data_IF_760652075996
#
_entry.id   IF_760652075996
#
_cell.length_a   1.000
_cell.length_b   1.000
_cell.length_c   1.000
_cell.angle_alpha   90.00
_cell.angle_beta   90.00
_cell.angle_gamma   90.00
#
_symmetry.space_group_name_H-M   'P 1'
#
loop_
_entity.id
_entity.type
_entity.pdbx_description
1 polymer ?
#
# COMPACT_ATOMS: atom_id res chain seq x y z
N UNK A 1 -12.33 16.59 9.33
CA UNK A 1 -13.41 15.57 8.46
C UNK A 1 -12.39 14.24 8.22
N UNK A 2 -12.77 13.19 7.85
CA UNK A 2 -12.57 11.87 7.87
C UNK A 2 -13.19 11.48 6.65
N UNK A 3 -12.34 10.81 5.25
CA UNK A 3 -12.28 10.45 4.32
C UNK A 3 -12.13 9.16 4.07
N UNK A 4 -13.27 8.23 3.57
CA UNK A 4 -13.30 6.86 3.19
C UNK A 4 -13.03 6.46 1.80
N UNK A 5 -12.23 5.78 1.42
CA UNK A 5 -12.16 5.46 -0.03
C UNK A 5 -12.84 4.12 -0.54
N UNK A 6 -13.97 3.76 -0.58
CA UNK A 6 -14.55 2.60 -1.17
C UNK A 6 -14.04 2.66 -2.31
N UNK A 7 -14.67 0.97 -3.28
CA UNK A 7 -14.18 0.20 -4.08
C UNK A 7 -15.52 -0.61 -4.60
N UNK A 8 -16.52 0.58 -5.68
CA UNK A 8 -17.58 -0.28 -6.04
C UNK A 8 -17.51 -1.54 -7.02
N UNK A 9 -18.26 -2.37 -7.08
CA UNK A 9 -18.88 -3.21 -7.99
C UNK A 9 -19.56 -3.20 -9.05
N UNK A 10 -20.24 -1.87 -8.99
CA UNK A 10 -21.45 -1.57 -9.55
C UNK A 10 -21.87 -0.74 -10.76
N UNK A 11 -20.41 -0.54 -11.55
CA UNK A 11 -20.34 0.79 -12.82
C UNK A 11 -21.06 2.29 -11.99
N UNK A 12 -21.06 2.36 -11.08
CA UNK A 12 -21.38 3.88 -10.56
C UNK A 12 -20.60 4.68 -9.31
N UNK A 13 -20.18 5.57 -10.06
CA UNK A 13 -19.51 6.51 -8.15
C UNK A 13 -20.39 7.04 -7.71
N UNK A 14 -19.94 7.06 -6.52
CA UNK A 14 -20.92 7.10 -5.27
C UNK A 14 -20.09 7.76 -4.51
N UNK A 15 -20.46 9.29 -4.18
CA UNK A 15 -20.21 9.73 -2.91
C UNK A 15 -21.15 10.28 -1.79
N UNK A 16 -20.88 10.07 -0.37
CA UNK A 16 -21.90 10.13 0.69
C UNK A 16 -21.25 10.61 1.49
N UNK A 17 -22.11 11.49 2.24
CA UNK A 17 -21.44 12.78 3.37
C UNK A 17 -22.59 12.32 4.40
N UNK A 18 -21.86 12.38 5.51
CA UNK A 18 -22.55 12.28 6.63
C UNK A 18 -22.31 12.76 8.31
N UNK A 19 -22.77 13.24 9.07
CA UNK A 19 -22.40 13.95 10.45
C UNK A 19 -23.11 12.85 11.75
N UNK A 20 -21.86 12.97 12.44
CA UNK A 20 -21.84 12.11 13.56
C UNK A 20 -22.67 12.60 14.73
N UNK A 21 -23.50 11.88 15.24
CA UNK A 21 -23.96 12.15 16.44
C UNK A 21 -23.72 11.87 18.03
N UNK A 22 -23.63 13.00 18.56
CA UNK A 22 -23.02 13.22 19.92
C UNK A 22 -23.27 11.77 20.85
N UNK A 23 -24.80 11.38 20.89
CA UNK A 23 -24.99 10.87 21.70
C UNK A 23 -26.27 9.50 20.80
N UNK A 24 -26.30 7.83 21.52
CA UNK A 24 -27.41 7.33 20.75
C UNK A 24 -28.94 8.15 20.84
N UNK A 25 -29.16 9.00 21.26
CA UNK A 25 -30.19 10.05 21.52
C UNK A 25 -30.48 11.18 20.13
N UNK A 26 -29.36 11.40 20.00
CA UNK A 26 -29.14 12.44 18.60
C UNK A 26 -29.60 12.04 17.33
N UNK A 27 -29.89 10.28 16.99
CA UNK A 27 -29.79 9.41 15.78
C UNK A 27 -31.02 10.02 15.21
N UNK A 28 -30.85 10.30 13.86
CA UNK A 28 -32.48 10.54 13.05
C UNK A 28 -33.22 11.86 13.31
N UNK A 29 -32.01 12.63 14.03
CA UNK A 29 -32.58 13.76 14.75
C UNK A 29 -32.25 15.38 13.60
N UNK A 30 -33.94 15.96 13.77
CA UNK A 30 -33.28 17.02 12.25
C UNK A 30 -32.50 17.98 13.36
N UNK A 31 -31.60 18.87 12.94
CA UNK A 31 -31.46 20.07 13.38
C UNK A 31 -31.71 21.34 13.21
N UNK A 32 -31.61 22.56 14.19
CA UNK A 32 -32.20 24.05 13.44
C UNK A 32 -32.25 24.10 12.13
N UNK A 33 -30.80 24.01 11.55
CA UNK A 33 -30.59 24.11 10.39
C UNK A 33 -31.31 23.23 9.21
N UNK A 34 -32.31 22.15 9.34
CA UNK A 34 -32.56 20.95 8.55
C UNK A 34 -31.87 20.18 8.28
N UNK A 35 -30.65 20.01 8.75
CA UNK A 35 -30.01 18.87 8.16
C UNK A 35 -30.26 17.81 9.41
N UNK A 36 -29.74 16.57 9.23
CA UNK A 36 -30.22 15.15 9.98
C UNK A 36 -28.93 14.34 10.62
N UNK A 37 -29.04 14.42 11.78
CA UNK A 37 -27.76 13.82 12.51
C UNK A 37 -28.21 12.19 12.35
N UNK A 38 -26.25 11.28 11.66
CA UNK A 38 -26.58 10.06 12.11
C UNK A 38 -27.45 9.38 10.68
N UNK A 39 -27.47 10.44 9.63
CA UNK A 39 -28.18 10.16 8.82
C UNK A 39 -26.94 10.27 7.50
N UNK A 40 -27.18 9.38 5.95
CA UNK A 40 -26.45 9.63 4.98
C UNK A 40 -27.17 10.59 4.00
N UNK A 41 -26.37 11.55 3.14
CA UNK A 41 -26.74 11.89 2.13
C UNK A 41 -26.24 12.04 1.05
N UNK A 42 -26.15 11.95 -0.05
CA UNK A 42 -25.48 12.05 -1.59
C UNK A 42 -24.88 13.04 -1.70
N UNK A 43 -23.82 13.23 -2.21
CA UNK A 43 -23.21 14.23 -2.63
C UNK A 43 -23.77 14.13 -4.11
N UNK A 44 -24.32 15.09 -4.80
CA UNK A 44 -25.02 14.73 -6.15
C UNK A 44 -24.20 16.21 -7.01
N UNK A 45 -23.40 16.86 -6.87
CA UNK A 45 -22.77 18.09 -7.50
C UNK A 45 -21.48 18.73 -6.90
N UNK A 46 -20.68 19.06 -7.39
CA UNK A 46 -19.92 20.04 -7.11
C UNK A 46 -19.48 20.59 -7.64
N UNK A 47 -19.27 22.40 -7.60
CA UNK A 47 -18.81 23.22 -8.62
C UNK A 47 -18.27 24.44 -8.28
N UNK A 48 -17.46 24.97 -8.97
CA UNK A 48 -17.18 26.66 -8.93
C UNK A 48 -18.51 27.67 -9.28
N UNK A 49 -18.80 28.30 -8.68
CA UNK A 49 -19.94 29.52 -8.78
C UNK A 49 -19.46 30.66 -9.13
N UNK A 50 -19.39 31.71 -9.86
CA UNK A 50 -19.14 33.19 -9.27
C UNK A 50 -20.40 34.05 -9.14
N UNK A 51 -20.35 34.59 -7.81
CA UNK A 51 -21.19 35.48 -7.34
C UNK A 51 -20.28 36.88 -7.18
N UNK A 52 -21.59 38.04 -7.78
CA UNK A 52 -21.93 39.61 -8.05
C UNK A 52 -21.92 39.74 -9.49
N UNK A 53 -22.49 41.04 -9.41
CA UNK A 53 -22.73 41.79 -10.14
C UNK A 53 -21.42 42.32 -10.96
N UNK A 54 -20.86 42.05 -12.45
CA UNK A 54 -19.89 42.96 -13.18
C UNK A 54 -20.23 44.17 -12.85
N UNK A 55 -19.86 44.77 -11.75
CA UNK A 55 -19.62 46.34 -12.24
C UNK A 55 -18.57 46.59 -13.38
N UNK A 56 -18.40 47.38 -14.00
CA UNK A 56 -17.74 47.99 -15.02
C UNK A 56 -16.79 49.20 -13.98
N UNK A 57 -16.34 49.05 -13.14
CA UNK A 57 -15.62 49.81 -12.36
C UNK A 57 -14.59 49.14 -11.21
N UNK A 58 -14.93 47.48 -11.00
CA UNK A 58 -14.39 46.61 -10.29
C UNK A 58 -14.52 45.31 -10.97
N UNK A 59 -13.88 44.54 -10.97
CA UNK A 59 -13.96 43.44 -12.17
C UNK A 59 -13.64 42.21 -11.59
N UNK A 60 -14.00 42.50 -9.79
CA UNK A 60 -14.09 41.09 -8.68
C UNK A 60 -15.00 40.65 -9.14
N UNK A 61 -15.64 39.58 -9.70
CA UNK A 61 -16.47 38.52 -9.18
C UNK A 61 -15.72 37.43 -8.32
N UNK A 62 -16.84 37.33 -7.24
CA UNK A 62 -16.20 36.76 -6.06
C UNK A 62 -16.37 35.27 -6.40
N UNK A 63 -15.75 34.06 -6.02
CA UNK A 63 -16.03 32.80 -6.45
C UNK A 63 -15.90 32.08 -5.16
N UNK A 64 -17.25 31.00 -4.93
CA UNK A 64 -17.35 30.54 -3.72
C UNK A 64 -17.49 29.04 -4.83
N UNK A 65 -17.26 27.79 -3.90
CA UNK A 65 -17.00 26.75 -4.02
C UNK A 65 -18.58 25.98 -3.74
N UNK A 66 -19.53 25.75 -4.38
CA UNK A 66 -20.57 25.00 -3.39
C UNK A 66 -20.72 23.40 -3.93
N UNK A 67 -21.45 22.88 -3.09
CA UNK A 67 -21.33 21.39 -2.62
C UNK A 67 -23.35 21.00 -2.80
N UNK A 68 -23.81 20.31 -3.86
CA UNK A 68 -25.00 19.43 -3.57
C UNK A 68 -25.19 18.24 -2.77
N UNK A 69 -25.95 18.47 -1.71
CA UNK A 69 -26.66 17.10 -1.38
C UNK A 69 -27.68 16.56 -1.73
N UNK A 70 -27.99 15.24 -1.35
CA UNK A 70 -29.86 14.66 -1.39
C UNK A 70 -29.72 14.02 0.08
N UNK A 71 -30.98 14.04 0.29
CA UNK A 71 -31.67 13.41 1.39
C UNK A 71 -32.56 12.17 0.74
N UNK A 72 -31.69 10.79 0.54
CA UNK A 72 -32.40 9.77 0.36
C UNK A 72 -34.16 10.01 1.54
N UNK A 73 -34.61 10.59 2.04
CA UNK A 73 -35.49 10.78 2.45
C UNK A 73 -36.71 11.59 1.22
N UNK A 74 -35.84 12.25 0.98
CA UNK A 74 -36.70 13.21 -0.25
C UNK A 74 -36.99 14.45 0.25
N UNK A 75 -37.16 14.61 1.82
CA UNK A 75 -37.23 15.66 2.51
C UNK A 75 -36.54 16.31 3.29
N UNK A 76 -36.67 17.21 3.99
CA UNK A 76 -35.72 18.05 5.08
C UNK A 76 -34.11 18.63 4.56
N UNK A 77 -34.72 19.75 4.06
CA UNK A 77 -33.10 20.11 3.10
C UNK A 77 -33.05 21.41 4.47
N UNK A 78 -31.34 21.42 3.85
CA UNK A 78 -30.40 22.42 4.69
C UNK A 78 -31.76 24.12 4.55
N UNK A 79 -31.74 24.48 5.42
CA UNK A 79 -32.53 25.97 6.01
C UNK A 79 -31.65 27.42 5.88
N UNK A 80 -30.08 26.60 5.69
CA UNK A 80 -29.24 27.87 5.63
C UNK A 80 -28.84 28.70 4.69
N UNK A 81 -27.76 29.91 4.48
CA UNK A 81 -27.20 30.41 3.20
C UNK A 81 -27.12 29.35 2.39
N UNK A 82 -27.98 29.81 0.73
CA UNK A 82 -27.72 28.74 -0.53
C UNK A 82 -29.64 27.52 -0.15
N UNK A 83 -29.63 27.58 0.84
CA UNK A 83 -30.90 26.72 0.94
C UNK A 83 -31.96 27.15 -0.83
N UNK A 84 -32.85 26.19 -0.73
CA UNK A 84 -33.50 26.54 -1.59
C UNK A 84 -34.50 27.81 -1.86
N UNK A 85 -35.01 28.87 -0.65
CA UNK A 85 -35.69 29.65 -0.58
C UNK A 85 -34.68 30.58 -0.02
N UNK A 86 -33.14 30.75 -0.14
CA UNK A 86 -32.36 31.65 0.16
C UNK A 86 -32.11 32.78 -0.69
N UNK A 87 -32.24 34.38 -0.18
CA UNK A 87 -32.09 35.42 -1.04
C UNK A 87 -30.63 35.69 -1.83
N UNK A 88 -29.87 34.61 -1.33
CA UNK A 88 -28.56 34.69 -1.65
C UNK A 88 -28.31 34.51 -3.34
N UNK A 89 -29.29 33.18 -3.83
CA UNK A 89 -29.69 32.92 -5.26
C UNK A 89 -29.68 33.98 -6.56
N UNK A 90 -30.21 35.44 -5.63
CA UNK A 90 -30.43 36.89 -5.68
C UNK A 90 -29.32 37.52 -6.64
N UNK A 91 -28.55 37.28 -5.85
CA UNK A 91 -26.96 37.75 -6.52
C UNK A 91 -26.25 36.69 -7.41
N UNK A 92 -26.81 35.56 -8.09
CA UNK A 92 -26.31 34.96 -9.14
C UNK A 92 -27.26 35.21 -10.70
N UNK A 93 -26.81 35.50 -11.51
CA UNK A 93 -27.42 35.88 -12.61
C UNK A 93 -28.15 34.72 -13.32
N UNK A 94 -29.28 34.89 -14.21
CA UNK A 94 -30.15 33.89 -14.83
C UNK A 94 -29.55 32.92 -15.56
N UNK A 95 -28.67 33.28 -16.27
CA UNK A 95 -27.30 32.60 -17.24
C UNK A 95 -26.63 32.01 -16.69
N UNK A 96 -25.59 32.12 -15.05
CA UNK A 96 -25.16 31.12 -14.79
C UNK A 96 -25.97 29.97 -13.84
N UNK A 97 -27.24 30.38 -13.22
CA UNK A 97 -27.87 29.30 -12.50
C UNK A 97 -28.29 28.68 -13.11
N UNK A 98 -28.84 28.83 -15.43
CA UNK A 98 -29.39 27.55 -16.13
C UNK A 98 -28.20 26.99 -16.59
N UNK A 99 -26.48 27.93 -16.62
CA UNK A 99 -25.34 26.93 -17.04
C UNK A 99 -25.30 25.73 -16.35
N UNK A 100 -25.61 26.16 -15.03
CA UNK A 100 -25.11 25.19 -13.89
C UNK A 100 -26.56 23.82 -13.22
N UNK A 101 -27.28 24.24 -14.30
CA UNK A 101 -28.71 23.22 -14.04
C UNK A 101 -29.25 22.90 -12.68
N UNK A 102 -29.22 24.53 -12.15
CA UNK A 102 -29.67 24.53 -10.27
C UNK A 102 -31.02 24.06 -11.11
N UNK A 103 -31.90 23.15 -10.43
CA UNK A 103 -33.09 22.85 -9.96
C UNK A 103 -33.18 23.18 -8.43
N UNK A 104 -34.30 24.19 -8.15
CA UNK A 104 -34.93 24.45 -7.02
C UNK A 104 -36.23 24.04 -6.79
N UNK A 105 -36.41 22.67 -6.12
CA UNK A 105 -37.01 22.07 -5.74
C UNK A 105 -36.93 20.83 -4.59
N UNK A 106 -38.37 21.40 -3.87
CA UNK A 106 -38.44 20.41 -2.81
C UNK A 106 -38.38 19.30 -2.46
N UNK A 107 -37.49 18.64 -3.01
CA UNK A 107 -37.05 16.88 -3.47
C UNK A 107 -36.17 16.30 -2.96
N UNK A 108 -35.62 16.98 -1.59
CA UNK A 108 -34.63 16.73 -0.72
C UNK A 108 -33.17 17.33 -1.41
N UNK A 109 -32.72 17.55 -2.31
CA UNK A 109 -32.00 17.98 -2.90
C UNK A 109 -31.65 19.60 -2.67
N UNK A 110 -30.35 19.85 -1.85
CA UNK A 110 -30.34 21.35 -1.31
C UNK A 110 -28.70 21.58 -1.55
N UNK A 111 -28.76 22.78 -1.74
CA UNK A 111 -27.16 23.47 -1.46
C UNK A 111 -26.45 23.74 -1.23
N UNK A 112 -25.07 23.59 -0.30
CA UNK A 112 -24.34 24.92 0.35
C UNK A 112 -22.89 24.90 0.01
N UNK A 113 -22.70 25.93 0.84
CA UNK A 113 -21.15 26.49 0.37
C UNK A 113 -20.39 25.33 1.03
N UNK A 114 -19.06 24.85 0.33
CA UNK A 114 -18.07 24.36 0.73
C UNK A 114 -17.70 24.56 2.20
N UNK A 115 -17.78 25.57 2.79
CA UNK A 115 -17.11 25.54 4.20
C UNK A 115 -18.49 25.61 4.86
N UNK A 116 -19.68 25.17 4.53
CA UNK A 116 -20.91 24.89 5.38
C UNK A 116 -20.97 23.61 5.53
N UNK A 117 -20.44 22.79 4.46
CA UNK A 117 -20.26 21.41 4.25
C UNK A 117 -19.37 20.98 5.04
N UNK A 118 -17.86 21.62 5.58
CA UNK A 118 -17.03 21.18 6.70
C UNK A 118 -17.45 21.72 7.94
N UNK A 119 -18.35 22.44 8.32
CA UNK A 119 -18.66 22.64 9.31
C UNK A 119 -19.61 21.92 10.05
N UNK A 120 -20.48 21.34 9.40
CA UNK A 120 -22.05 20.64 9.60
C UNK A 120 -21.93 18.70 9.05
N UNK A 121 -20.79 18.58 8.54
CA UNK A 121 -20.40 16.71 8.25
C UNK A 121 -19.04 16.87 8.74
N UNK A 122 -19.21 15.64 9.16
CA UNK A 122 -18.08 15.03 9.76
C UNK A 122 -17.19 14.10 9.35
N UNK A 123 -17.93 13.21 8.30
CA UNK A 123 -17.30 11.95 7.40
C UNK A 123 -17.74 12.23 5.91
N UNK A 124 -17.28 11.38 4.99
CA UNK A 124 -17.44 11.58 3.78
C UNK A 124 -16.71 10.00 2.90
N UNK A 125 -17.98 9.38 2.54
CA UNK A 125 -17.80 8.39 2.02
C UNK A 125 -17.31 8.07 0.32
N UNK A 126 -16.04 7.65 -0.11
CA UNK A 126 -16.16 8.06 -1.86
C UNK A 126 -16.02 6.43 -2.48
N UNK A 127 -16.89 6.31 -3.07
CA UNK A 127 -17.26 5.14 -3.61
C UNK A 127 -16.36 4.84 -5.25
N UNK A 128 -14.94 4.89 -4.95
CA UNK A 128 -14.14 4.89 -6.65
C UNK A 128 -14.48 3.37 -7.02
N UNK A 129 -15.38 4.35 -8.87
CA UNK A 129 -14.59 2.66 -9.82
C UNK A 129 -13.15 2.84 -10.12
N UNK A 130 -12.55 1.74 -10.22
CA UNK A 130 -11.49 1.31 -10.65
C UNK A 130 -11.33 0.78 -11.85
N UNK A 131 -11.02 1.83 -13.21
CA UNK A 131 -11.11 1.26 -14.50
C UNK A 131 -10.52 0.52 -14.38
N UNK A 132 -11.06 -1.00 -15.01
CA UNK A 132 -9.93 -2.43 -14.87
C UNK A 132 -10.25 -3.04 -16.62
N UNK A 133 -11.12 -1.86 -17.50
CA UNK A 133 -11.19 -2.48 -18.66
C UNK A 133 -10.11 -2.77 -19.59
N UNK A 134 -9.69 -3.73 -20.44
CA UNK A 134 -8.67 -3.83 -21.49
C UNK A 134 -8.96 -2.87 -22.32
N UNK A 135 -9.85 -2.29 -23.20
CA UNK A 135 -10.43 -1.54 -24.14
C UNK A 135 -10.51 -0.32 -24.03
N UNK A 136 -9.78 0.50 -22.99
CA UNK A 136 -10.09 1.73 -22.46
C UNK A 136 -8.89 2.44 -23.09
N UNK A 137 -8.96 3.69 -23.52
CA UNK A 137 -8.31 4.74 -24.38
C UNK A 137 -7.26 5.27 -22.45
N UNK A 138 -8.15 5.20 -21.73
CA UNK A 138 -7.12 6.40 -20.42
C UNK A 138 -7.08 5.13 -19.35
N UNK A 139 -6.43 5.21 -18.56
CA UNK A 139 -5.55 4.76 -17.49
C UNK A 139 -6.45 3.58 -17.05
N UNK A 140 -5.86 2.27 -17.45
CA UNK A 140 -6.37 0.72 -17.39
C UNK A 140 -5.54 0.43 -16.18
N UNK A 141 -6.17 0.07 -14.57
CA UNK A 141 -5.28 -0.33 -13.88
C UNK A 141 -5.46 -2.11 -14.46
N UNK A 142 -4.57 -2.69 -13.62
CA UNK A 142 -4.19 -4.37 -13.35
C UNK A 142 -4.63 -4.75 -12.36
N UNK A 143 -5.45 -5.36 -11.98
CA UNK A 143 -6.06 -6.22 -10.88
C UNK A 143 -6.03 -7.51 -10.70
N UNK A 144 -5.60 -7.99 -9.68
CA UNK A 144 -5.24 -9.18 -9.26
C UNK A 144 -6.27 -9.03 -7.56
N UNK A 145 -6.85 -10.48 -7.72
CA UNK A 145 -7.84 -10.66 -6.36
C UNK A 145 -7.11 -11.92 -5.89
N UNK A 146 -7.32 -11.89 -4.48
CA UNK A 146 -7.17 -13.39 -3.79
C UNK A 146 -7.73 -13.50 -2.93
N UNK A 147 -8.55 -14.74 -2.87
CA UNK A 147 -9.51 -15.07 -1.43
C UNK A 147 -8.30 -15.96 -0.53
N UNK A 148 -8.55 -15.42 0.83
CA UNK A 148 -7.52 -15.72 1.65
C UNK A 148 -8.70 -15.91 2.63
N UNK A 149 -8.03 -16.70 3.93
CA UNK A 149 -8.79 -16.58 5.50
C UNK A 149 -7.32 -16.81 6.37
N UNK A 150 -8.01 -16.31 7.49
CA UNK A 150 -7.68 -16.42 9.12
C UNK A 150 -8.31 -17.76 9.70
N UNK A 151 -7.08 -18.45 9.68
CA UNK A 151 -7.69 -19.87 10.88
C UNK A 151 -6.84 -20.34 11.52
N UNK A 152 -7.51 -20.81 12.74
CA UNK A 152 -6.79 -21.41 13.73
C UNK A 152 -6.09 -22.30 13.43
N UNK A 153 -5.02 -23.03 14.08
CA UNK A 153 -4.20 -24.19 14.34
C UNK A 153 -3.46 -24.40 15.37
N UNK A 154 -2.86 -25.61 16.05
CA UNK A 154 -2.48 -25.42 17.20
C UNK A 154 -0.99 -25.61 16.73
N UNK A 155 -0.39 -25.99 15.55
CA UNK A 155 1.04 -26.11 14.79
C UNK A 155 0.90 -24.54 14.33
N UNK A 156 1.82 -23.82 15.07
CA UNK A 156 1.90 -22.22 14.40
C UNK A 156 2.70 -22.06 13.08
N UNK A 157 3.08 -23.08 12.60
CA UNK A 157 3.26 -22.87 10.79
C UNK A 157 2.54 -22.73 10.14
N UNK A 158 0.70 -23.75 10.53
CA UNK A 158 -0.38 -23.96 9.92
C UNK A 158 -1.29 -23.00 10.80
N UNK A 159 -1.19 -22.27 11.64
CA UNK A 159 -1.60 -21.48 12.24
C UNK A 159 -1.52 -19.75 11.12
N UNK A 160 -2.56 -19.25 10.71
CA UNK A 160 -3.54 -17.87 10.17
C UNK A 160 -3.99 -17.19 10.31
N UNK A 161 -4.38 -17.24 11.94
CA UNK A 161 -4.46 -15.86 12.70
C UNK A 161 -3.81 -15.51 13.49
N UNK A 162 -3.09 -14.46 13.13
CA UNK A 162 -1.78 -14.41 14.17
C UNK A 162 -2.02 -12.94 14.56
N UNK A 163 -2.94 -11.81 14.76
CA UNK A 163 -3.21 -10.87 14.88
C UNK A 163 -2.43 -10.02 14.14
N UNK A 164 -2.56 -8.30 14.85
CA UNK A 164 -1.60 -7.13 14.06
C UNK A 164 -0.39 -7.70 14.70
N UNK A 165 0.42 -6.47 14.32
CA UNK A 165 2.25 -6.21 14.52
C UNK A 165 2.07 -5.96 16.09
N UNK A 166 1.18 -5.68 17.01
CA UNK A 166 1.07 -5.82 18.47
C UNK A 166 1.71 -7.08 19.11
N UNK A 167 1.19 -8.06 18.19
CA UNK A 167 1.37 -9.31 18.25
C UNK A 167 2.63 -10.02 17.94
N UNK A 168 4.04 -9.45 17.92
CA UNK A 168 4.79 -10.26 17.43
C UNK A 168 5.36 -11.55 17.49
N UNK A 169 5.27 -12.16 18.18
CA UNK A 169 5.47 -14.01 18.42
C UNK A 169 4.07 -14.61 17.04
N UNK A 170 3.00 -13.60 16.86
CA UNK A 170 2.13 -14.50 15.79
C UNK A 170 1.49 -13.98 14.57
N UNK A 171 2.48 -12.55 14.45
CA UNK A 171 1.56 -11.79 13.65
C UNK A 171 2.52 -12.13 12.18
N UNK A 172 3.79 -13.09 12.21
CA UNK A 172 4.10 -13.64 10.67
C UNK A 172 3.34 -14.74 10.38
N UNK A 173 2.51 -15.61 11.40
CA UNK A 173 1.65 -16.62 10.83
C UNK A 173 0.38 -16.72 9.59
N UNK A 174 -0.01 -15.35 10.04
CA UNK A 174 -1.05 -14.60 9.14
C UNK A 174 -0.61 -14.98 7.52
N UNK A 175 -1.70 -14.95 6.70
CA UNK A 175 -1.17 -14.99 5.47
C UNK A 175 -0.48 -14.31 4.61
N UNK A 176 0.38 -14.73 3.93
CA UNK A 176 1.39 -13.44 3.38
C UNK A 176 1.29 -13.76 1.93
N UNK A 177 1.23 -12.64 1.33
CA UNK A 177 1.06 -12.29 0.01
C UNK A 177 2.57 -11.64 -0.56
N UNK A 178 2.87 -11.54 -1.99
CA UNK A 178 4.17 -11.33 -2.74
C UNK A 178 3.59 -10.75 -3.40
N UNK A 179 3.93 -9.44 -4.50
CA UNK A 179 4.11 -8.74 -5.32
C UNK A 179 4.83 -8.44 -5.63
N UNK A 180 5.39 -7.73 -6.90
CA UNK A 180 6.19 -6.99 -7.70
C UNK A 180 6.01 -5.35 -8.30
N UNK A 181 6.90 -4.41 -7.65
CA UNK A 181 6.67 -3.20 -8.38
C UNK A 181 8.08 -3.06 -9.09
N UNK A 182 7.33 -2.88 -10.92
CA UNK A 182 8.41 -2.95 -11.87
C UNK A 182 9.00 -2.02 -12.31
N UNK A 183 8.16 -0.61 -12.13
CA UNK A 183 7.45 0.34 -12.21
C UNK A 183 9.03 1.21 -11.26
N UNK A 184 10.06 2.04 -11.64
CA UNK A 184 10.40 3.20 -10.99
C UNK A 184 10.08 3.79 -9.56
N UNK A 185 8.96 4.02 -9.67
CA UNK A 185 7.69 4.07 -8.88
C UNK A 185 6.26 3.93 -9.53
N UNK A 186 5.70 3.35 -8.71
CA UNK A 186 4.21 2.43 -9.08
C UNK A 186 2.96 3.34 -8.28
N UNK A 187 1.79 3.62 -8.71
CA UNK A 187 0.89 4.27 -7.63
C UNK A 187 -0.16 2.64 -7.24
N UNK A 188 -0.07 1.81 -5.84
CA UNK A 188 -1.00 0.82 -5.61
C UNK A 188 -2.21 1.25 -4.75
N UNK A 189 -2.54 0.78 -5.40
CA UNK A 189 -4.40 0.65 -4.50
C UNK A 189 -4.65 -1.17 -3.59
N UNK A 190 -4.51 -1.19 -2.55
CA UNK A 190 -4.89 -2.00 -1.62
C UNK A 190 -6.19 -2.09 -1.38
N UNK A 191 -6.93 -3.48 -1.24
CA UNK A 191 -8.28 -3.60 -0.71
C UNK A 191 -8.50 -4.95 0.00
N UNK A 192 -8.70 -4.72 1.19
CA UNK A 192 -9.00 -6.05 1.69
C UNK A 192 -10.38 -6.21 2.65
N UNK A 193 -11.62 -6.91 2.20
CA UNK A 193 -12.45 -6.77 2.41
C UNK A 193 -13.16 -8.35 2.92
N UNK A 194 -13.69 -8.25 4.68
CA UNK A 194 -13.95 -9.47 5.17
C UNK A 194 -15.15 -9.77 4.35
N UNK A 195 -15.55 -11.14 4.83
CA UNK A 195 -16.89 -11.90 4.17
C UNK A 195 -18.25 -10.96 4.95
N UNK A 196 -19.77 -10.49 4.44
CA UNK A 196 -20.36 -9.97 4.63
C UNK A 196 -21.09 -10.67 5.95
N UNK A 197 -21.10 -10.38 7.17
CA UNK A 197 -21.81 -11.40 8.17
C UNK A 197 -22.93 -10.63 8.64
N UNK A 198 -23.54 -9.41 8.18
CA UNK A 198 -24.90 -8.87 8.22
C UNK A 198 -26.10 -9.92 8.61
N UNK A 199 -26.21 -10.81 8.33
CA UNK A 199 -27.23 -11.82 8.21
C UNK A 199 -27.28 -12.20 9.57
N UNK A 200 -26.24 -12.84 10.36
CA UNK A 200 -26.09 -13.46 11.51
C UNK A 200 -26.59 -11.92 12.38
N UNK A 201 -26.52 -10.80 12.69
CA UNK A 201 -27.17 -9.66 13.09
C UNK A 201 -28.41 -9.85 14.34
N UNK A 202 -29.20 -10.70 13.58
CA UNK A 202 -30.57 -11.26 14.01
C UNK A 202 -30.55 -12.13 15.19
N UNK A 203 -29.29 -12.74 15.47
CA UNK A 203 -28.58 -13.53 16.26
C UNK A 203 -27.99 -13.00 17.31
N UNK A 204 -27.76 -11.99 17.60
CA UNK A 204 -26.68 -11.09 18.27
C UNK A 204 -24.70 -11.43 17.29
N UNK A 205 -24.78 -11.65 16.18
CA UNK A 205 -23.51 -12.00 15.68
C UNK A 205 -23.40 -11.41 14.47
N UNK A 206 -22.10 -11.32 13.79
CA UNK A 206 -22.28 -10.60 12.66
C UNK A 206 -21.76 -9.08 12.62
N UNK A 207 -21.15 -8.35 13.83
CA UNK A 207 -20.59 -7.47 13.70
C UNK A 207 -19.13 -7.53 12.87
N UNK A 208 -18.48 -6.82 12.55
CA UNK A 208 -17.55 -6.65 11.81
C UNK A 208 -15.89 -6.96 12.85
N UNK A 209 -15.27 -7.54 12.10
CA UNK A 209 -14.10 -7.78 12.89
C UNK A 209 -13.12 -6.82 12.17
N UNK A 210 -11.98 -6.41 13.77
CA UNK A 210 -11.21 -4.86 13.58
C UNK A 210 -9.96 -5.70 11.92
N UNK A 211 -9.88 -4.99 11.45
CA UNK A 211 -9.06 -5.70 10.38
C UNK A 211 -7.68 -4.41 9.54
N UNK A 212 -6.51 -4.71 9.20
CA UNK A 212 -6.03 -3.99 8.60
C UNK A 212 -4.84 -4.78 7.52
N UNK A 213 -3.52 -4.02 7.09
CA UNK A 213 -2.76 -4.90 6.41
C UNK A 213 -1.45 -4.31 6.93
N UNK A 214 -0.86 -5.15 6.93
CA UNK A 214 0.92 -4.31 6.74
C UNK A 214 1.22 -4.54 5.33
N UNK A 215 2.28 -3.76 4.88
CA UNK A 215 3.35 -3.91 3.82
C UNK A 215 5.04 -3.73 4.47
N UNK A 216 5.69 -4.76 3.60
CA UNK A 216 7.01 -4.75 3.69
C UNK A 216 7.71 -4.63 2.76
N UNK A 217 8.87 -3.93 2.16
CA UNK A 217 9.67 -4.28 1.42
C UNK A 217 10.99 -5.76 1.59
N UNK A 218 10.60 -6.11 1.39
CA UNK A 218 12.06 -7.88 1.18
C UNK A 218 12.53 -8.15 0.27
N UNK A 219 13.31 -9.36 0.01
CA UNK A 219 13.97 -9.60 -0.54
C UNK A 219 13.42 -9.65 -2.08
N UNK A 220 14.41 -9.06 -2.85
CA UNK A 220 13.50 -9.59 -4.76
C UNK A 220 13.70 -10.74 -5.48
N UNK A 221 14.13 -11.50 -4.69
CA UNK A 221 14.00 -13.11 -4.39
C UNK A 221 13.67 -14.07 -3.57
N UNK A 222 12.68 -13.41 -2.72
CA UNK A 222 12.13 -14.37 -2.02
C UNK A 222 10.65 -15.11 -2.80
N UNK A 223 10.93 -16.67 -2.41
CA UNK A 223 10.02 -17.40 -2.62
C UNK A 223 9.19 -18.11 -1.81
N UNK A 224 9.38 -17.79 -0.44
CA UNK A 224 9.44 -18.36 0.83
C UNK A 224 8.47 -17.73 1.90
N UNK A 225 7.47 -17.86 2.74
CA UNK A 225 7.12 -17.10 3.93
C UNK A 225 8.52 -16.59 4.81
N UNK A 226 7.87 -15.44 5.02
CA UNK A 226 8.98 -14.56 6.42
C UNK A 226 8.23 -15.45 7.66
N UNK A 227 9.72 -15.22 8.61
CA UNK A 227 9.43 -16.06 9.80
C UNK A 227 10.39 -14.96 11.09
N UNK A 228 10.85 -13.65 10.71
CA UNK A 228 11.33 -12.78 11.20
C UNK A 228 11.40 -11.56 10.76
N UNK A 229 11.33 -10.09 11.35
CA UNK A 229 11.35 -9.34 10.91
C UNK A 229 12.82 -8.40 11.24
N UNK A 230 13.95 -8.71 10.53
CA UNK A 230 15.11 -8.43 11.07
C UNK A 230 15.94 -7.24 10.01
N UNK A 231 15.45 -7.27 8.98
CA UNK A 231 16.04 -6.17 7.96
C UNK A 231 15.43 -5.31 6.86
N UNK A 232 13.42 -6.34 6.96
CA UNK A 232 12.87 -5.75 6.14
C UNK A 232 12.23 -4.07 6.40
N UNK A 233 12.13 -3.51 5.51
CA UNK A 233 11.44 -2.09 5.84
C UNK A 233 9.86 -1.94 6.01
N UNK A 234 9.48 -1.58 7.07
CA UNK A 234 7.56 -1.45 7.14
C UNK A 234 7.75 -0.48 6.48
N UNK A 235 6.56 -0.17 5.65
CA UNK A 235 6.32 0.75 4.48
C UNK A 235 5.16 1.46 5.00
N UNK A 236 4.22 0.82 5.70
CA UNK A 236 2.81 1.63 6.30
C UNK A 236 2.94 0.94 7.66
N UNK A 237 1.86 2.36 8.21
CA UNK A 237 1.42 2.05 9.81
C UNK A 237 -0.23 2.37 9.53
N UNK A 238 -0.86 0.96 9.51
CA UNK A 238 -2.12 1.00 8.97
C UNK A 238 -3.37 1.15 9.76
N UNK A 239 -3.89 2.27 10.32
CA UNK A 239 -4.93 1.85 11.22
C UNK A 239 -5.88 1.19 11.14
N UNK A 240 -6.28 0.34 12.49
CA UNK A 240 -7.21 -1.09 12.21
C UNK A 240 -8.22 -0.03 12.30
N UNK A 241 -9.03 -1.03 11.35
CA UNK A 241 -10.70 -0.20 11.67
C UNK A 241 -11.81 -0.86 11.86
N UNK A 242 -12.56 -0.92 12.40
CA UNK A 242 -13.91 -2.07 12.28
C UNK A 242 -15.17 -1.87 11.10
N UNK A 243 -14.42 -2.02 10.15
CA UNK A 243 -15.04 -1.71 8.60
C UNK A 243 -14.70 -2.60 7.87
N UNK A 244 -16.20 -3.43 7.36
CA UNK A 244 -16.39 -4.56 6.12
C UNK A 244 -15.05 -4.18 5.09
N UNK A 245 -14.46 -3.11 4.99
CA UNK A 245 -13.48 -3.10 3.79
C UNK A 245 -12.52 -2.07 4.15
N UNK A 246 -11.32 -1.80 4.13
CA UNK A 246 -10.37 -1.24 4.21
C UNK A 246 -9.63 -1.08 2.99
N UNK A 247 -8.53 0.07 3.10
CA UNK A 247 -8.09 0.64 2.01
C UNK A 247 -7.10 1.18 1.83
N UNK A 248 -5.89 1.14 1.19
CA UNK A 248 -4.64 2.01 1.25
C UNK A 248 -4.41 2.61 -0.63
N UNK A 249 -3.85 3.42 -0.90
CA UNK A 249 -3.77 4.09 -1.74
C UNK A 249 -1.98 4.49 -1.29
N UNK A 250 -1.13 4.08 -1.65
CA UNK A 250 0.42 4.40 -1.53
C UNK A 250 0.91 4.66 -2.69
N UNK A 251 2.19 5.20 -3.21
CA UNK A 251 3.17 5.01 -4.27
C UNK A 251 4.76 4.41 -3.83
N UNK A 252 4.76 3.46 -4.13
CA UNK A 252 5.70 2.42 -3.88
C UNK A 252 6.90 2.66 -4.85
N UNK A 253 8.33 2.20 -5.02
CA UNK A 253 9.30 2.47 -5.08
C UNK A 253 9.28 1.00 -5.68
N UNK A 254 10.35 0.84 -7.16
CA UNK A 254 10.45 -0.67 -7.30
C UNK A 254 11.03 -1.90 -6.66
N UNK A 255 10.56 -2.53 -6.68
CA UNK A 255 11.30 -3.86 -5.77
C UNK A 255 10.34 -4.84 -5.37
N UNK A 256 10.50 -6.01 -4.49
CA UNK A 256 9.36 -6.57 -4.42
C UNK A 256 8.92 -6.52 -2.52
N UNK A 257 7.56 -6.70 -2.77
CA UNK A 257 6.54 -6.44 -1.17
C UNK A 257 6.13 -7.63 -0.73
N UNK A 258 5.87 -7.19 0.45
CA UNK A 258 5.26 -8.68 1.16
C UNK A 258 3.87 -8.01 2.14
N UNK A 259 2.77 -8.27 1.30
CA UNK A 259 1.24 -7.28 1.97
C UNK A 259 0.54 -8.99 2.95
N UNK A 260 0.69 -8.84 4.21
CA UNK A 260 0.10 -9.40 5.16
C UNK A 260 -1.18 -8.52 5.79
N UNK A 261 -2.04 -9.27 5.29
CA UNK A 261 -3.76 -9.02 5.31
C UNK A 261 -4.41 -9.66 7.42
N UNK A 262 -4.29 -8.66 8.42
CA UNK A 262 -4.53 -8.83 9.76
C UNK A 262 -5.65 -8.80 10.45
N UNK A 263 -6.43 -9.43 11.28
CA UNK A 263 -6.95 -8.90 12.36
C UNK A 263 -6.40 -8.42 13.12
N UNK A 264 -7.17 -7.07 14.22
CA UNK A 264 -6.29 -6.65 15.12
C UNK A 264 -5.75 -7.72 16.34
N UNK A 265 -6.75 -8.48 16.69
CA UNK A 265 -6.66 -9.44 17.52
C UNK A 265 -6.36 -10.78 17.43
N UNK A 266 -5.14 -11.50 17.70
CA UNK A 266 -4.75 -13.05 17.52
C UNK A 266 -6.03 -14.38 17.10
N UNK A 267 -5.91 -15.40 16.85
CA UNK A 267 -6.87 -16.31 16.64
C UNK A 267 -8.34 -16.09 16.61
N UNK A 268 -8.52 -14.63 15.76
CA UNK A 268 -9.41 -14.11 15.22
C UNK A 268 -9.48 -14.86 13.93
N UNK A 269 -10.98 -15.75 13.69
CA UNK A 269 -10.95 -16.11 12.01
C UNK A 269 -12.06 -15.76 11.60
N UNK A 270 -11.71 -15.52 9.93
CA UNK A 270 -12.43 -14.97 9.20
C UNK A 270 -12.55 -15.18 8.16
N UNK A 271 -12.79 -15.11 6.78
CA UNK A 271 -12.54 -15.03 5.42
C UNK A 271 -12.80 -13.62 4.55
N UNK A 272 -11.88 -13.63 3.62
CA UNK A 272 -11.00 -12.27 3.18
C UNK A 272 -11.16 -12.31 1.49
N UNK A 273 -11.60 -11.45 0.87
CA UNK A 273 -10.86 -10.70 -0.34
C UNK A 273 -10.04 -10.38 -0.20
N UNK A 274 -8.45 -10.01 -0.97
CA UNK A 274 -7.53 -8.75 -1.07
C UNK A 274 -7.81 -8.91 -2.82
N UNK A 275 -7.62 -7.57 -3.16
CA UNK A 275 -7.37 -6.93 -4.02
C UNK A 275 -6.32 -5.98 -4.47
N UNK A 276 -5.52 -6.12 -5.32
CA UNK A 276 -4.13 -5.02 -5.71
C UNK A 276 -4.62 -4.71 -6.76
N UNK A 277 -4.40 -3.18 -6.75
CA UNK A 277 -4.61 -2.74 -7.80
C UNK A 277 -3.19 -1.93 -8.28
N UNK A 278 -2.56 -2.26 -9.32
CA UNK A 278 -1.43 -1.55 -9.99
C UNK A 278 -1.07 -1.23 -11.32
N UNK A 279 -0.45 -0.06 -11.94
CA UNK A 279 -0.50 0.17 -13.38
C UNK A 279 0.38 -1.55 -14.65
N UNK A 280 1.07 -1.69 -13.99
CA UNK A 280 1.20 -3.06 -14.68
C UNK A 280 1.53 -4.14 -13.64
N UNK A 281 0.97 -5.75 -14.39
CA UNK A 281 1.23 -6.90 -13.57
C UNK A 281 2.03 -7.15 -12.52
N UNK A 282 1.53 -7.45 -10.96
CA UNK A 282 2.07 -7.27 -9.96
C UNK A 282 2.37 -8.59 -9.33
N UNK A 283 1.94 -9.72 -10.44
CA UNK A 283 2.58 -10.92 -10.11
C UNK A 283 2.22 -11.69 -8.81
N UNK A 284 1.22 -10.81 -8.19
CA UNK A 284 0.77 -10.84 -6.45
C UNK A 284 0.12 -12.49 -6.51
N UNK A 285 0.62 -13.00 -5.29
CA UNK A 285 0.21 -14.86 -5.02
C UNK A 285 0.71 -14.93 -4.16
N UNK A 286 0.46 -15.75 -3.23
CA UNK A 286 0.42 -16.37 -1.69
C UNK A 286 1.95 -17.46 -1.66
N UNK A 287 2.45 -16.58 -0.53
CA UNK A 287 3.33 -17.11 0.29
C UNK A 287 3.03 -18.36 0.91
N UNK A 288 3.29 -19.87 0.43
CA UNK A 288 2.16 -20.82 1.05
C UNK A 288 3.59 -21.49 2.03
N UNK A 289 4.70 -21.94 1.34
CA UNK A 289 6.05 -22.87 1.78
C UNK A 289 6.77 -22.38 2.84
N UNK A 290 7.33 -22.26 3.79
CA UNK A 290 7.38 -22.23 5.04
C UNK A 290 9.65 -22.01 4.24
N UNK A 291 10.04 -23.59 3.94
CA UNK A 291 11.16 -23.32 3.23
C UNK A 291 11.47 -24.29 1.53
N UNK A 292 12.47 -24.27 0.97
CA UNK A 292 12.36 -25.19 -0.15
C UNK A 292 12.27 -26.47 0.03
N UNK A 293 11.13 -26.95 -0.92
CA UNK A 293 11.24 -28.29 -0.64
C UNK A 293 12.10 -29.38 -1.43
N UNK A 294 11.82 -30.25 -0.44
CA UNK A 294 12.66 -31.36 -1.02
C UNK A 294 12.04 -32.17 -2.16
N UNK A 295 13.24 -31.85 -3.81
CA UNK A 295 12.96 -32.33 -4.65
C UNK A 295 13.73 -33.51 -4.60
N UNK A 296 13.83 -34.25 -5.81
CA UNK A 296 14.44 -35.88 -6.04
C UNK A 296 15.92 -34.61 -6.55
N UNK A 297 15.91 -33.87 -7.23
CA UNK A 297 17.26 -33.57 -7.66
C UNK A 297 17.60 -33.22 -6.00
N UNK A 298 17.60 -33.46 -4.66
CA UNK A 298 18.25 -32.54 -3.78
C UNK A 298 18.87 -34.46 -3.34
N UNK A 299 18.76 -35.38 -4.20
CA UNK A 299 19.09 -36.69 -3.50
C UNK A 299 20.65 -36.26 -4.12
N UNK A 300 21.06 -35.57 -5.49
CA UNK A 300 21.89 -35.84 -6.04
C UNK A 300 22.87 -34.60 -5.46
N UNK A 301 22.32 -33.13 -5.10
CA UNK A 301 23.03 -31.69 -5.36
C UNK A 301 23.29 -31.68 -3.68
N UNK A 302 22.65 -32.36 -3.05
CA UNK A 302 22.23 -31.94 -1.66
C UNK A 302 21.36 -30.94 -0.77
N UNK A 303 20.37 -31.12 0.21
CA UNK A 303 19.65 -30.23 0.53
C UNK A 303 20.07 -28.83 1.10
N UNK A 304 19.37 -27.58 0.83
CA UNK A 304 19.71 -26.40 1.72
C UNK A 304 20.22 -26.62 3.40
N UNK A 305 21.34 -26.32 3.47
CA UNK A 305 21.40 -26.05 4.81
C UNK A 305 21.27 -25.03 6.00
N UNK A 306 21.74 -23.68 4.96
CA UNK A 306 22.08 -22.58 5.68
C UNK A 306 21.11 -21.32 5.12
N UNK A 307 20.38 -20.42 5.43
CA UNK A 307 19.98 -19.35 4.83
C UNK A 307 20.67 -18.09 4.88
N UNK A 308 20.91 -17.33 4.33
CA UNK A 308 21.90 -15.76 4.47
C UNK A 308 21.13 -15.14 3.66
N UNK A 309 20.69 -14.08 4.21
CA UNK A 309 20.27 -12.59 4.19
C UNK A 309 20.99 -11.45 3.83
N UNK A 310 21.15 -10.45 2.88
CA UNK A 310 22.30 -9.75 2.46
C UNK A 310 21.35 -8.72 2.22
N UNK A 311 22.10 -7.56 2.96
CA UNK A 311 21.06 -6.23 2.29
C UNK A 311 22.35 -5.27 2.34
N UNK A 312 22.27 -4.44 0.63
CA UNK A 312 23.24 -4.00 0.42
C UNK A 312 22.67 -2.65 0.49
N UNK A 313 23.45 -1.35 1.12
CA UNK A 313 22.46 -0.12 1.73
C UNK A 313 22.92 0.96 0.24
N UNK A 314 24.54 1.13 0.60
CA UNK A 314 25.16 1.99 -0.27
C UNK A 314 26.58 1.27 -0.94
N UNK A 315 27.02 2.19 -2.29
CA UNK A 315 28.72 1.66 -2.62
C UNK A 315 28.96 3.35 -2.82
N UNK A 316 30.27 3.85 -2.21
CA UNK A 316 30.85 5.01 -2.04
C UNK A 316 32.11 5.13 -2.27
N UNK A 317 33.08 6.29 -3.06
CA UNK A 317 34.33 6.48 -3.35
C UNK A 317 34.68 5.82 -4.72
N UNK A 318 33.34 5.14 -5.70
CA UNK A 318 34.00 4.72 -6.84
C UNK A 318 34.62 5.61 -7.60
N UNK A 319 35.87 5.21 -8.44
CA UNK A 319 36.73 6.61 -9.17
C UNK A 319 35.83 6.10 -10.86
N UNK A 320 34.64 7.08 -10.63
CA UNK A 320 34.42 7.37 -12.00
C UNK A 320 34.95 8.87 -12.79
N UNK A 321 35.02 8.80 -14.07
CA UNK A 321 35.53 9.60 -14.42
C UNK A 321 34.02 10.36 -15.55
N UNK A 322 32.88 10.63 -14.71
CA UNK A 322 31.55 10.63 -15.33
C UNK A 322 30.33 10.21 -14.60
N UNK A 323 29.21 10.61 -14.98
CA UNK A 323 27.73 10.20 -14.66
C UNK A 323 27.80 8.77 -14.70
N UNK A 324 28.18 8.50 -13.66
CA UNK A 324 28.16 6.45 -13.12
C UNK A 324 26.56 6.33 -12.76
N UNK A 325 26.19 4.98 -13.51
CA UNK A 325 24.83 4.29 -13.52
C UNK A 325 25.43 2.92 -12.98
N UNK A 326 26.06 2.71 -11.67
CA UNK A 326 26.30 1.96 -10.93
C UNK A 326 25.17 0.93 -10.57
N UNK A 327 25.44 -0.50 -10.87
CA UNK A 327 24.51 -1.54 -10.35
C UNK A 327 25.12 -2.98 -9.83
N UNK A 328 24.57 -3.50 -8.41
CA UNK A 328 24.74 -4.65 -7.85
C UNK A 328 24.29 -5.66 -8.54
N UNK A 329 25.50 -6.93 -8.81
CA UNK A 329 24.88 -8.78 -8.43
C UNK A 329 25.28 -9.01 -7.41
N UNK A 330 23.95 -9.37 -6.13
CA UNK A 330 24.48 -10.78 -5.46
C UNK A 330 24.36 -12.19 -6.11
N UNK A 331 25.21 -12.53 -5.35
CA UNK A 331 25.46 -13.95 -6.36
C UNK A 331 25.52 -14.81 -4.88
N UNK A 332 25.07 -16.28 -5.00
CA UNK A 332 25.27 -17.20 -4.37
C UNK A 332 25.26 -18.36 -4.81
N UNK A 333 26.21 -19.65 -5.17
CA UNK A 333 26.25 -20.60 -6.08
C UNK A 333 25.50 -20.50 -7.03
N UNK A 334 24.67 -20.77 -7.77
CA UNK A 334 23.77 -20.71 -9.26
C UNK A 334 22.53 -19.65 -8.83
N UNK A 335 22.38 -18.89 -7.64
CA UNK A 335 21.70 -18.09 -7.75
C UNK A 335 22.16 -16.46 -7.97
N UNK A 336 21.27 -15.77 -8.43
CA UNK A 336 21.67 -14.49 -8.17
C UNK A 336 20.49 -13.00 -8.51
N UNK A 337 21.10 -12.21 -8.32
CA UNK A 337 19.84 -11.09 -8.03
C UNK A 337 20.79 -9.76 -7.87
N UNK A 338 19.86 -9.17 -9.27
CA UNK A 338 20.66 -7.77 -9.97
C UNK A 338 20.05 -6.90 -9.50
N UNK A 339 20.59 -5.86 -9.07
CA UNK A 339 19.85 -4.32 -8.42
C UNK A 339 19.39 -3.45 -9.84
N UNK A 340 18.34 -2.43 -9.91
CA UNK A 340 18.52 -1.32 -10.49
C UNK A 340 19.48 -0.48 -10.78
N UNK A 341 19.62 -0.22 -11.94
CA UNK A 341 21.04 1.30 -11.95
C UNK A 341 20.29 2.44 -11.30
N UNK A 342 21.39 2.76 -10.04
CA UNK A 342 21.46 3.82 -9.46
C UNK A 342 22.15 5.02 -10.18
N UNK A 343 21.46 6.00 -9.64
CA UNK A 343 22.72 7.30 -9.95
C UNK A 343 23.33 7.10 -8.85
N UNK A 344 24.84 7.66 -9.48
CA UNK A 344 26.00 8.11 -8.77
C UNK A 344 26.37 9.28 -8.35
N UNK A 345 26.00 9.83 -7.37
CA UNK A 345 26.17 11.17 -7.02
C UNK A 345 26.99 11.76 -6.04
N UNK A 346 28.68 10.57 -5.66
CA UNK A 346 29.56 10.53 -4.72
C UNK A 346 28.80 8.88 -4.07
N UNK A 347 28.04 8.45 -3.96
CA UNK A 347 27.27 7.41 -2.78
C UNK A 347 25.99 6.99 -4.05
N UNK A 348 25.82 5.75 -4.18
CA UNK A 348 24.86 4.68 -4.77
C UNK A 348 24.02 4.27 -3.87
N UNK A 349 23.08 4.63 -3.45
CA UNK A 349 22.13 4.06 -2.72
C UNK A 349 21.25 2.67 -3.72
N UNK A 350 21.32 1.18 -3.19
CA UNK A 350 20.61 0.70 -3.80
C UNK A 350 19.76 -0.32 -2.86
N UNK A 351 19.48 -0.25 -1.30
CA UNK A 351 18.63 -0.82 -0.66
C UNK A 351 18.09 -2.33 -1.47
N UNK A 352 19.07 -3.07 -2.05
CA UNK A 352 18.67 -4.23 -2.39
C UNK A 352 18.72 -5.51 -1.45
N UNK A 353 17.84 -6.19 -1.11
CA UNK A 353 17.90 -7.42 -0.72
C UNK A 353 17.86 -8.87 -1.14
N UNK A 354 18.82 -9.39 -0.76
CA UNK A 354 18.74 -11.24 -1.56
C UNK A 354 18.79 -12.06 0.10
N UNK A 355 18.03 -12.95 -0.66
CA UNK A 355 17.78 -14.30 0.42
C UNK A 355 18.68 -15.70 -0.22
N UNK A 356 19.23 -15.96 -0.04
CA UNK A 356 20.48 -18.01 -0.34
C UNK A 356 19.90 -18.69 0.65
N UNK A 357 19.79 -20.04 0.20
CA UNK A 357 19.17 -20.98 0.89
C UNK A 357 20.73 -21.61 0.43
N UNK A 358 21.41 -21.75 1.01
CA UNK A 358 23.14 -22.47 0.80
C UNK A 358 22.96 -24.07 0.73
N UNK A 359 23.50 -24.79 0.05
CA UNK A 359 23.90 -26.06 -0.03
C UNK A 359 25.23 -26.93 0.48
N UNK A 360 26.25 -25.32 -0.26
CA UNK A 360 27.79 -25.44 0.21
C UNK A 360 27.77 -24.72 0.85
N UNK A 361 27.73 -24.70 2.80
CA UNK A 361 28.37 -24.01 4.00
C UNK A 361 28.59 -23.22 3.44
N UNK A 362 30.04 -23.50 2.75
CA UNK A 362 31.77 -22.58 2.66
C UNK A 362 31.53 -21.94 1.49
N UNK A 363 30.74 -22.02 0.54
CA UNK A 363 30.06 -21.26 -0.69
C UNK A 363 30.33 -19.77 -0.16
N UNK A 364 30.96 -18.93 -0.48
CA UNK A 364 30.62 -17.65 -0.47
C UNK A 364 29.85 -16.73 -1.03
N UNK A 365 29.30 -15.75 -0.42
CA UNK A 365 28.25 -14.64 -1.01
C UNK A 365 28.86 -13.82 -2.07
N UNK A 366 28.64 -13.94 -2.99
CA UNK A 366 29.62 -12.51 -4.00
C UNK A 366 28.67 -11.51 -4.43
N UNK A 367 29.03 -10.19 -3.70
CA UNK A 367 28.63 -9.10 -3.99
C UNK A 367 29.76 -7.85 -4.82
N UNK A 368 28.89 -8.40 -6.33
CA UNK A 368 29.68 -7.66 -7.71
C UNK A 368 28.91 -6.29 -7.82
N UNK A 369 30.20 -5.24 -8.13
CA UNK A 369 29.74 -3.63 -8.25
C UNK A 369 29.91 -3.52 -9.49
N UNK A 370 28.95 -3.35 -10.17
CA UNK A 370 28.96 -2.94 -12.11
C UNK A 370 29.01 -1.80 -12.22
N UNK A 371 29.15 -1.33 -14.18
CA UNK A 371 29.22 0.28 -14.30
C UNK A 371 28.34 0.04 -15.46
N UNK A 372 27.03 0.04 -15.58
CA UNK A 372 25.76 0.22 -16.67
C UNK A 372 26.38 1.35 -17.61
N UNK A 373 27.33 0.73 -18.74
CA UNK A 373 27.49 1.45 -19.71
C UNK A 373 27.44 0.94 -21.53
N UNK A 374 27.94 0.88 -22.75
CA UNK A 374 28.11 0.99 -23.69
C UNK A 374 28.65 -0.83 -23.55
N UNK A 375 29.64 -1.24 -22.52
CA UNK A 375 29.85 -2.34 -22.29
C UNK A 375 29.65 -2.47 -20.68
N UNK A 376 29.13 -3.54 -20.10
CA UNK A 376 28.89 -3.56 -18.60
C UNK A 376 30.23 -3.56 -17.92
N UNK A 377 30.72 -3.00 -17.55
CA UNK A 377 32.43 -2.53 -16.58
C UNK A 377 32.17 -3.15 -15.08
N UNK A 378 33.05 -3.96 -15.34
CA UNK A 378 33.37 -4.59 -13.58
C UNK A 378 34.52 -3.45 -12.86
N UNK A 379 33.72 -2.92 -11.39
CA UNK A 379 33.88 -1.87 -10.78
C UNK A 379 34.80 -2.69 -9.68
N UNK A 380 34.58 -3.81 -8.94
CA UNK A 380 35.09 -4.64 -7.90
C UNK A 380 33.63 -5.75 -7.19
N UNK A 381 34.07 -6.62 -5.93
CA UNK A 381 33.51 -7.41 -5.89
C UNK A 381 33.75 -7.38 -4.15
N UNK A 382 32.92 -7.92 -3.25
CA UNK A 382 33.11 -8.56 -2.05
C UNK A 382 32.62 -9.98 -1.39
N UNK A 383 33.81 -10.62 -0.52
CA UNK A 383 32.97 -11.87 -0.56
C UNK A 383 32.83 -11.98 1.06
N UNK A 384 31.15 -12.56 1.56
CA UNK A 384 30.55 -12.82 2.78
C UNK A 384 30.48 -14.20 2.49
N UNK A 385 31.44 -14.97 3.95
CA UNK A 385 31.53 -15.89 4.29
C UNK A 385 30.10 -16.68 4.36
N UNK A 386 29.04 -15.45 5.09
CA UNK A 386 27.63 -15.87 5.30
C UNK A 386 27.93 -17.10 6.19
N UNK A 387 28.38 -16.57 7.26
CA UNK A 387 28.59 -17.59 8.77
C UNK A 387 27.09 -16.67 9.89
N UNK A 388 27.10 -17.46 10.43
CA UNK A 388 26.27 -17.13 11.74
C UNK A 388 26.90 -16.69 12.54
N UNK A 389 28.32 -17.22 12.34
CA UNK A 389 29.43 -15.92 13.52
C UNK A 389 29.76 -14.78 12.94
N UNK A 390 29.28 -14.32 11.83
CA UNK A 390 29.79 -13.15 11.17
C UNK A 390 29.39 -11.81 11.73
N UNK A 391 29.55 -11.12 11.82
CA UNK A 391 29.28 -9.70 12.61
C UNK A 391 27.57 -9.79 11.78
N UNK A 392 26.63 -9.29 12.95
CA UNK A 392 25.35 -8.90 12.34
C UNK A 392 24.91 -7.65 12.41
N UNK A 393 25.90 -6.48 12.45
CA UNK A 393 25.55 -5.43 12.23
C UNK A 393 25.93 -4.52 10.56
N UNK A 394 25.56 -3.46 10.45
CA UNK A 394 26.10 -2.57 9.57
C UNK A 394 27.92 -2.81 9.23
N UNK A 395 28.24 -3.21 8.16
CA UNK A 395 29.78 -3.63 7.85
C UNK A 395 30.08 -2.59 6.62
N UNK A 396 31.23 -2.35 6.78
CA UNK A 396 31.63 -1.50 5.57
C UNK A 396 33.05 -2.69 5.43
N UNK A 397 32.88 -2.79 3.81
CA UNK A 397 34.03 -3.85 3.03
C UNK A 397 34.87 -2.99 2.13
N UNK A 398 35.87 -3.11 2.00
CA UNK A 398 37.01 -2.52 0.72
C UNK A 398 36.56 -3.45 -0.09
N UNK A 399 36.40 -2.81 -1.79
CA UNK A 399 36.11 -3.08 -3.11
C UNK A 399 37.54 -4.25 -3.02
N UNK A 400 38.03 -5.21 -4.00
CA UNK A 400 38.22 -5.94 -4.45
C UNK A 400 38.18 -6.30 -5.92
N UNK A 401 39.45 -6.55 -6.75
CA UNK A 401 39.40 -7.42 -7.80
C UNK A 401 38.78 -8.87 -8.32
N UNK A 402 38.84 -9.17 -9.42
CA UNK A 402 38.38 -10.87 -9.48
C UNK A 402 39.34 -11.61 -8.85
N UNK A 403 39.14 -12.48 -8.32
CA UNK A 403 40.10 -13.39 -8.21
C UNK A 403 39.55 -13.91 -6.49
N UNK A 404 40.43 -14.95 -5.90
CA UNK A 404 40.72 -15.16 -4.31
C UNK A 404 41.12 -14.33 -3.48
N UNK A 405 41.25 -14.95 -2.23
CA UNK A 405 41.68 -13.52 -1.17
C UNK A 405 42.63 -12.31 -1.14
N UNK A 406 43.43 -12.97 -1.98
CA UNK A 406 44.88 -11.85 -1.99
C UNK A 406 44.71 -11.30 -3.57
N UNK A 407 43.17 -10.51 -4.11
CA UNK A 407 43.06 -9.76 -5.11
C UNK A 407 43.12 -8.44 -4.69
N UNK A 408 44.25 -7.73 -5.32
CA UNK A 408 43.83 -6.10 -5.89
C UNK A 408 42.95 -5.28 -4.96
N UNK A 409 43.11 -4.34 -4.15
CA UNK A 409 42.52 -3.52 -3.59
C UNK A 409 41.86 -2.86 -5.11
N UNK A 410 40.72 -2.53 -4.79
CA UNK A 410 39.96 -1.77 -6.23
C UNK A 410 39.64 -0.61 -5.20
N UNK A 411 39.11 0.70 -5.93
CA UNK A 411 38.65 2.06 -5.36
C UNK A 411 37.45 1.64 -4.63
N UNK A 412 36.93 1.72 -4.14
CA UNK A 412 35.10 2.13 -3.05
C UNK A 412 35.33 1.46 -1.94
N UNK A 413 34.44 1.63 -1.69
CA UNK A 413 34.20 0.68 -0.61
C UNK A 413 32.33 0.51 -0.33
N UNK A 414 31.58 -0.64 -0.02
CA UNK A 414 30.00 -0.83 -0.03
C UNK A 414 29.88 -1.13 1.21
N UNK A 415 28.65 -0.75 1.96
CA UNK A 415 28.46 -1.25 3.08
C UNK A 415 27.14 -2.08 2.86
N UNK A 416 26.88 -3.27 4.23
CA UNK A 416 26.48 -3.99 3.79
C UNK A 416 26.10 -5.10 5.23
N UNK A 417 24.99 -5.63 5.27
CA UNK A 417 24.60 -6.30 6.78
C UNK A 417 24.21 -7.48 5.87
N UNK A 418 24.75 -8.75 6.43
CA UNK A 418 24.49 -9.77 6.43
C UNK A 418 24.16 -10.74 7.66
N UNK A 419 22.83 -11.54 7.52
CA UNK A 419 22.17 -12.50 8.24
C UNK A 419 22.66 -13.93 7.80
N UNK A 420 22.96 -15.11 8.67
CA UNK A 420 22.74 -16.26 8.65
C UNK A 420 22.44 -17.06 9.37
N UNK A 421 21.70 -18.21 9.26
CA UNK A 421 21.57 -18.80 10.01
C UNK A 421 21.26 -20.57 9.65
N UNK A 422 21.53 -21.58 10.44
CA UNK A 422 21.51 -22.97 10.16
C UNK A 422 19.88 -23.45 10.14
N UNK A 423 19.13 -22.79 10.73
CA UNK A 423 17.57 -22.75 10.77
C UNK A 423 17.19 -22.14 9.68
N UNK A 424 16.67 -22.65 8.38
CA UNK A 424 16.02 -22.33 7.26
C UNK A 424 14.39 -21.32 7.10
N UNK A 425 14.57 -21.37 9.03
CA UNK A 425 12.78 -20.80 9.32
C UNK A 425 13.09 -19.57 10.38
N UNK A 426 14.67 -19.25 10.32
CA UNK A 426 14.89 -18.33 11.61
C UNK A 426 15.33 -17.08 10.46
N UNK A 427 14.77 -16.53 9.80
CA UNK A 427 14.97 -15.39 8.50
C UNK A 427 14.10 -15.20 7.56
#
# INVERSE_FOLDING_TARGET
MECQVLTGSDGKQGECAWSAPSSLSDFEVETDVGLVKGHAYSVTSILKMSVGQKNLCSGKSEKLFMIRLRNPWGNKEWKGAWSDESEEWKKVSKSERTRLGLTLENNGEFWMTFEDWCKNFTDVDICRIVNTSFFSIHKTWEKKMMRGQWTKNPNATLNRSGGCLNNEATFLQNPQYIFDVTKVEDKVLISLQQKDQRIHRKEGAGDNLVIGFEIFKVEDNREYRLHQLKIQERITNFTYLNNRTVYLKVFLKQGRYLLIPTTFSPNTEGEFILRLFTDVPSALRELKLNKPRMSYLDILLGVPKRMSLVKVYRVEGLQSHGETSPYIIIKCENSKVRSPSQEDRGAAVFNTQAVFYKRKVDSPIIVQVWHNAFIDRFLGEVRLSGSPSDPQDLQKYQLHGRGQQEAEEVPGQITIKTLSSDDLMEL
#
